data_IF_317429107888
#
_entry.id   IF_317429107888
#
_cell.length_a   1.000
_cell.length_b   1.000
_cell.length_c   1.000
_cell.angle_alpha   90.00
_cell.angle_beta   90.00
_cell.angle_gamma   90.00
#
_symmetry.space_group_name_H-M   'P 1'
#
loop_
_entity.id
_entity.type
_entity.pdbx_description
1 polymer ?
#
# COMPACT_ATOMS: atom_id res chain seq x y z
N UNK A 1 23.28 1.50 -10.20
CA UNK A 1 22.68 1.02 -10.71
C UNK A 1 21.67 1.21 -9.14
N UNK A 2 20.49 1.45 -9.64
CA UNK A 2 19.18 2.16 -8.64
C UNK A 2 18.99 0.99 -7.62
N UNK A 3 19.18 0.81 -6.27
CA UNK A 3 18.49 0.22 -5.39
C UNK A 3 17.28 0.37 -5.69
N UNK A 4 16.51 -0.85 -6.18
CA UNK A 4 15.18 -1.11 -5.81
C UNK A 4 15.10 -1.74 -4.45
N UNK A 5 14.00 -0.63 -3.25
CA UNK A 5 14.47 -1.39 -2.43
C UNK A 5 12.84 -2.10 -2.58
N UNK A 6 13.61 -3.21 -2.34
CA UNK A 6 12.74 -4.80 -2.50
C UNK A 6 11.37 -4.63 -1.46
N UNK A 7 11.51 -4.26 -0.32
CA UNK A 7 11.08 -4.15 0.71
C UNK A 7 9.69 -2.98 -0.17
N UNK A 8 9.90 -1.99 0.09
CA UNK A 8 9.05 -0.81 -0.69
C UNK A 8 7.89 -1.42 -2.21
N UNK A 9 8.65 -2.05 -3.32
CA UNK A 9 8.20 -2.78 -4.53
C UNK A 9 7.40 -4.00 -3.85
N UNK A 10 7.44 -4.72 -2.77
CA UNK A 10 6.67 -5.61 -2.22
C UNK A 10 5.50 -5.14 -1.81
N UNK A 11 5.69 -3.98 -1.31
CA UNK A 11 4.32 -3.57 -0.35
C UNK A 11 3.53 -2.85 -1.47
N UNK A 12 3.79 -2.45 -2.59
CA UNK A 12 3.05 -1.36 -3.52
C UNK A 12 2.15 -2.98 -4.47
N UNK A 13 3.08 -3.89 -4.36
CA UNK A 13 2.23 -5.14 -5.32
C UNK A 13 1.81 -6.26 -4.43
N UNK A 14 1.68 -6.13 -2.82
CA UNK A 14 0.58 -6.47 -2.22
C UNK A 14 -0.80 -5.50 -1.91
N UNK A 15 -0.41 -4.35 -1.79
CA UNK A 15 -1.81 -3.32 -2.21
C UNK A 15 -2.18 -3.90 -3.50
N UNK A 16 -1.68 -3.73 -4.70
CA UNK A 16 -2.24 -3.90 -6.16
C UNK A 16 -3.23 -5.02 -5.95
N UNK A 17 -2.53 -6.82 -5.14
CA UNK A 17 -2.74 -7.85 -5.65
C UNK A 17 -4.16 -7.82 -4.73
N UNK A 18 -4.16 -7.26 -3.58
CA UNK A 18 -5.29 -7.03 -2.51
C UNK A 18 -6.46 -6.19 -3.27
N UNK A 19 -6.24 -5.20 -3.91
CA UNK A 19 -7.29 -4.61 -4.50
C UNK A 19 -7.73 -5.72 -5.40
N UNK A 20 -7.45 -6.03 -6.04
CA UNK A 20 -7.57 -6.99 -7.70
C UNK A 20 -8.65 -8.07 -6.93
N UNK A 21 -8.30 -8.90 -5.54
CA UNK A 21 -8.54 -10.30 -5.04
C UNK A 21 -9.77 -9.66 -4.78
N UNK A 22 -10.40 -7.96 -3.96
CA UNK A 22 -11.23 -7.65 -2.98
C UNK A 22 -12.26 -7.02 -3.92
N UNK A 23 -12.19 -6.79 -5.31
CA UNK A 23 -12.41 -5.84 -6.43
C UNK A 23 -12.75 -4.23 -5.27
N UNK A 24 -11.77 -3.67 -4.60
CA UNK A 24 -11.72 -2.41 -4.10
C UNK A 24 -10.85 -1.70 -4.67
N UNK A 25 -11.75 -0.57 -4.85
CA UNK A 25 -10.99 1.01 -5.64
C UNK A 25 -10.68 1.76 -4.58
N UNK A 26 -9.33 2.29 -4.77
CA UNK A 26 -8.25 3.50 -4.23
C UNK A 26 -8.90 3.92 -3.34
N UNK A 27 -9.77 4.67 -3.06
CA UNK A 27 -10.93 5.65 -2.47
C UNK A 27 -10.73 4.75 -0.97
N UNK A 28 -11.30 3.34 -1.06
CA UNK A 28 -12.04 2.47 -0.29
C UNK A 28 -10.75 2.23 0.24
N UNK A 29 -9.58 1.54 -0.20
CA UNK A 29 -8.37 1.28 0.17
C UNK A 29 -7.77 2.60 1.45
N UNK A 30 -7.65 3.71 0.85
CA UNK A 30 -7.31 5.11 1.16
C UNK A 30 -7.95 5.19 2.70
N UNK A 31 -9.64 5.05 2.78
CA UNK A 31 -10.17 5.10 4.03
C UNK A 31 -9.79 3.78 4.97
N UNK A 32 -9.73 2.34 4.63
CA UNK A 32 -9.11 1.34 5.58
C UNK A 32 -7.80 1.48 6.32
N UNK A 33 -7.14 2.38 5.25
CA UNK A 33 -5.73 2.51 5.77
C UNK A 33 -5.60 3.83 6.58
N UNK A 34 -6.57 4.69 7.01
CA UNK A 34 -6.74 5.59 7.73
C UNK A 34 -5.91 6.69 7.32
N UNK A 35 -5.71 7.29 5.70
CA UNK A 35 -4.45 8.15 4.86
C UNK A 35 -5.43 8.60 3.91
N UNK A 36 -5.02 9.04 3.43
CA UNK A 36 -5.58 9.95 1.76
C UNK A 36 -5.52 9.27 0.53
N UNK A 37 -6.21 9.36 -0.21
CA UNK A 37 -6.30 8.69 -1.14
C UNK A 37 -4.82 8.97 -2.22
N UNK A 38 -4.37 9.96 -1.85
CA UNK A 38 -3.19 10.58 -2.80
C UNK A 38 -2.15 10.27 -2.11
N UNK A 39 -2.37 10.22 -0.93
CA UNK A 39 -1.26 9.38 -0.02
C UNK A 39 -0.98 8.26 -0.48
N UNK A 40 -2.28 7.62 -0.64
CA UNK A 40 -2.31 5.95 -0.95
C UNK A 40 -1.50 5.52 -2.36
N UNK A 41 -2.14 6.49 -3.22
CA UNK A 41 -1.76 6.63 -4.98
C UNK A 41 -0.30 6.57 -4.81
N UNK A 42 0.33 7.56 -4.10
CA UNK A 42 1.65 7.50 -4.14
C UNK A 42 2.82 6.59 -3.33
N UNK A 43 2.34 6.00 -2.46
CA UNK A 43 2.33 4.58 -2.18
C UNK A 43 2.51 3.56 -2.67
N UNK A 44 1.03 3.59 -3.93
CA UNK A 44 0.85 2.16 -4.81
C UNK A 44 1.51 2.33 -5.63
N UNK A 45 2.15 4.14 -6.35
CA UNK A 45 2.58 4.39 -7.61
C UNK A 45 4.42 3.97 -7.03
N UNK A 46 4.65 3.84 -6.41
CA UNK A 46 6.10 4.04 -6.04
C UNK A 46 7.05 5.38 -5.81
N UNK A 47 6.03 6.42 -6.16
CA UNK A 47 6.28 7.74 -6.31
C UNK A 47 7.01 8.07 -4.57
N UNK A 48 6.75 8.27 -3.90
CA UNK A 48 6.69 8.65 -2.29
C UNK A 48 7.37 6.58 -1.08
N UNK A 49 8.18 7.06 -0.72
CA UNK A 49 8.56 5.91 0.41
C UNK A 49 7.21 6.18 1.51
N UNK A 50 6.65 4.95 2.11
CA UNK A 50 5.91 5.32 3.26
C UNK A 50 6.62 5.23 4.43
N UNK A 51 6.23 6.11 5.50
CA UNK A 51 6.91 5.71 6.27
C UNK A 51 6.78 4.50 7.31
N UNK A 52 7.57 4.65 8.49
CA UNK A 52 7.54 3.03 9.53
C UNK A 52 6.46 2.81 9.86
N UNK A 53 5.75 3.62 10.48
CA UNK A 53 4.20 3.52 10.99
C UNK A 53 2.99 3.29 9.52
N UNK A 54 3.13 3.97 8.65
CA UNK A 54 2.37 3.67 7.47
C UNK A 54 2.48 1.45 6.91
N UNK A 55 3.92 1.57 7.07
CA UNK A 55 4.21 0.16 5.98
C UNK A 55 4.07 -0.59 7.63
N UNK A 56 4.09 -0.73 8.85
CA UNK A 56 2.92 -1.29 9.94
C UNK A 56 1.87 -0.92 9.56
N UNK A 57 0.61 -0.17 9.41
CA UNK A 57 -0.50 -0.15 9.47
C UNK A 57 -0.72 -0.96 8.09
N UNK A 58 -0.13 -0.62 6.77
CA UNK A 58 -0.47 -1.22 5.61
C UNK A 58 -0.56 -3.23 5.60
N UNK A 59 0.84 -3.14 6.55
CA UNK A 59 1.27 -5.11 6.70
C UNK A 59 0.14 -5.34 7.68
N UNK A 60 -0.36 -5.07 9.11
CA UNK A 60 -1.17 -5.45 9.26
C UNK A 60 -2.50 -5.39 9.04
N UNK A 61 -3.04 -4.45 8.32
CA UNK A 61 -4.40 -4.60 7.46
C UNK A 61 -4.14 -5.55 6.77
N UNK A 62 -2.97 -5.68 5.88
CA UNK A 62 -3.56 -6.83 4.61
C UNK A 62 -3.01 -8.23 5.59
N UNK A 63 -2.42 -8.44 6.33
CA UNK A 63 -2.65 -9.67 7.54
C UNK A 63 -3.68 -9.85 7.87
N UNK A 64 -4.62 -9.11 8.45
CA UNK A 64 -6.11 -9.45 9.11
C UNK A 64 -7.13 -9.32 8.15
N UNK A 65 -6.72 -8.92 6.91
CA UNK A 65 -8.11 -8.75 5.83
C UNK A 65 -7.86 -9.80 4.77
N UNK A 66 -7.17 -10.82 4.54
CA UNK A 66 -6.68 -11.60 3.99
C UNK A 66 -7.78 -12.48 3.27
#
# INVERSE_FOLDING_TARGET
>A
MAYIDENFSQLATDLIKYQEKHNIDDNKMAVNLMMTVERYHAIKSMWEKPTEEEVKNIKDFLVHNK
#
